data_IF_605404552166
#
_entry.id   IF_605404552166
#
_cell.length_a   1.000
_cell.length_b   1.000
_cell.length_c   1.000
_cell.angle_alpha   90.00
_cell.angle_beta   90.00
_cell.angle_gamma   90.00
#
_symmetry.space_group_name_H-M   'P 1'
#
loop_
_entity.id
_entity.type
_entity.pdbx_description
1 polymer ?
#
# COMPACT_ATOMS: atom_id res chain seq x y z
N UNK A 1 -36.35 34.99 13.61
CA UNK A 1 -36.76 33.94 13.03
C UNK A 1 -35.87 32.86 14.44
N UNK A 2 -36.17 32.03 14.99
CA UNK A 2 -35.29 31.04 15.71
C UNK A 2 -33.99 30.51 14.69
N UNK A 3 -32.79 31.01 15.56
CA UNK A 3 -31.74 29.84 14.68
C UNK A 3 -31.58 28.50 14.29
N UNK A 4 -31.51 27.94 13.28
CA UNK A 4 -31.48 26.87 12.41
C UNK A 4 -30.33 25.87 12.80
N UNK A 5 -31.13 24.87 13.57
CA UNK A 5 -29.75 23.97 14.26
C UNK A 5 -29.08 23.43 13.37
N UNK A 6 -27.43 22.81 13.96
CA UNK A 6 -26.29 22.78 13.02
C UNK A 6 -26.36 21.43 12.66
N UNK A 7 -26.40 21.25 11.64
CA UNK A 7 -26.03 19.77 10.88
C UNK A 7 -25.23 19.33 9.99
N UNK A 8 -23.89 18.26 10.71
CA UNK A 8 -22.83 17.73 10.01
C UNK A 8 -23.23 16.18 10.01
N UNK A 9 -22.90 16.20 8.84
CA UNK A 9 -22.66 14.82 8.41
C UNK A 9 -21.05 14.47 7.54
N UNK A 10 -20.51 12.97 7.34
CA UNK A 10 -19.44 12.66 7.18
C UNK A 10 -19.53 11.79 5.63
N UNK A 11 -19.15 11.97 4.25
CA UNK A 11 -19.76 10.88 3.46
C UNK A 11 -18.12 10.78 2.91
N UNK A 12 -18.07 9.64 2.40
CA UNK A 12 -17.16 9.20 1.13
C UNK A 12 -17.48 9.47 -0.44
N UNK A 13 -18.82 9.61 -0.68
CA UNK A 13 -19.25 10.16 -1.50
C UNK A 13 -19.02 9.63 -2.95
N UNK A 14 -17.61 8.26 -3.36
CA UNK A 14 -17.52 7.81 -3.93
C UNK A 14 -18.82 7.33 -5.06
N UNK A 15 -19.26 6.80 -4.50
CA UNK A 15 -20.72 5.82 -5.76
C UNK A 15 -21.97 6.94 -4.59
N UNK A 16 -22.80 8.00 -4.94
CA UNK A 16 -23.58 8.02 -4.34
C UNK A 16 -25.02 7.33 -4.66
N UNK A 17 -26.16 6.83 -3.87
CA UNK A 17 -26.99 6.27 -4.04
C UNK A 17 -28.18 6.42 -3.19
N UNK A 18 -29.11 5.45 -3.54
CA UNK A 18 -30.61 5.96 -2.91
C UNK A 18 -30.15 6.15 -1.29
N UNK A 19 -30.15 5.43 -0.70
CA UNK A 19 -29.37 5.67 0.98
C UNK A 19 -28.67 6.67 1.15
N UNK A 20 -27.86 7.09 0.54
CA UNK A 20 -27.29 8.16 0.90
C UNK A 20 -28.23 9.61 0.80
N UNK A 21 -29.42 9.33 -0.57
CA UNK A 21 -29.85 10.55 -0.42
C UNK A 21 -31.23 10.56 0.73
N UNK A 22 -31.38 9.13 1.39
CA UNK A 22 -32.50 9.33 2.24
C UNK A 22 -31.86 9.95 3.58
N UNK A 23 -30.42 9.41 3.66
CA UNK A 23 -30.00 10.15 5.14
C UNK A 23 -29.44 11.90 5.07
N UNK A 24 -29.21 12.34 3.91
CA UNK A 24 -29.61 13.47 3.54
C UNK A 24 -30.63 14.62 3.86
N UNK A 25 -31.47 13.60 3.28
CA UNK A 25 -33.02 14.17 3.16
C UNK A 25 -33.30 14.44 4.77
N UNK A 26 -33.04 13.45 5.32
CA UNK A 26 -33.56 13.48 7.00
C UNK A 26 -33.28 14.02 7.49
N UNK A 27 -31.19 14.22 7.61
CA UNK A 27 -30.21 15.04 8.15
C UNK A 27 -30.96 16.74 7.79
N UNK A 28 -31.44 17.24 6.66
CA UNK A 28 -31.50 18.20 6.18
C UNK A 28 -33.06 18.62 6.76
N UNK A 29 -33.88 17.52 7.12
CA UNK A 29 -34.88 18.02 8.14
C UNK A 29 -34.93 18.30 9.72
N UNK A 30 -33.19 17.92 10.32
CA UNK A 30 -32.97 18.46 11.31
C UNK A 30 -32.23 19.99 11.34
N UNK A 31 -32.42 20.20 10.28
CA UNK A 31 -31.32 22.04 10.30
C UNK A 31 -30.62 21.87 9.01
N UNK A 32 -29.49 23.36 9.19
CA UNK A 32 -28.68 23.58 7.79
C UNK A 32 -27.39 22.74 7.85
N UNK A 33 -27.75 21.64 6.70
CA UNK A 33 -26.82 20.42 6.69
C UNK A 33 -25.02 20.87 5.99
N UNK A 34 -24.40 20.71 7.08
CA UNK A 34 -22.87 20.78 6.42
C UNK A 34 -22.21 18.99 6.23
N UNK A 35 -22.07 18.87 4.65
CA UNK A 35 -21.26 17.35 4.93
C UNK A 35 -20.44 18.05 4.64
N UNK A 36 -19.54 16.91 5.62
CA UNK A 36 -17.83 16.63 5.12
C UNK A 36 -17.59 15.58 3.79
N UNK A 37 -16.72 15.89 2.99
CA UNK A 37 -16.51 15.06 1.43
C UNK A 37 -15.30 14.59 2.40
N UNK A 38 -14.98 13.32 2.50
CA UNK A 38 -13.35 12.43 2.85
C UNK A 38 -12.67 12.61 1.52
N UNK A 39 -11.23 13.18 1.58
CA UNK A 39 -10.47 13.15 0.64
C UNK A 39 -10.08 11.79 0.15
N UNK A 40 -9.24 11.68 -1.05
CA UNK A 40 -8.91 10.49 -1.37
C UNK A 40 -8.01 9.97 -0.78
N UNK A 41 -7.41 10.30 0.06
CA UNK A 41 -6.33 9.47 0.73
C UNK A 41 -7.16 9.40 1.57
N UNK A 42 -8.20 9.49 2.50
CA UNK A 42 -8.45 9.19 3.46
C UNK A 42 -9.24 7.86 2.77
N UNK A 43 -10.40 8.13 1.71
CA UNK A 43 -11.09 6.74 1.03
C UNK A 43 -10.21 5.55 0.57
N UNK A 44 -9.31 5.67 0.03
CA UNK A 44 -8.13 4.80 -0.16
C UNK A 44 -7.71 4.58 0.56
N UNK A 45 -7.48 4.73 1.83
CA UNK A 45 -7.09 4.24 3.55
C UNK A 45 -8.03 2.85 4.16
N UNK A 46 -9.18 3.07 3.92
CA UNK A 46 -10.45 2.10 4.58
C UNK A 46 -11.60 1.39 3.25
N UNK A 47 -11.40 2.05 2.25
CA UNK A 47 -12.51 1.23 1.56
C UNK A 47 -11.56 0.83 -0.22
N UNK A 48 -11.44 1.90 -0.67
CA UNK A 48 -11.32 1.82 -2.40
C UNK A 48 -10.30 2.83 -2.73
N UNK A 49 -9.44 3.14 -3.80
CA UNK A 49 -9.33 4.11 -4.46
C UNK A 49 -10.33 4.24 -5.05
N UNK A 50 -11.25 6.04 -4.87
CA UNK A 50 -12.39 6.54 -5.35
C UNK A 50 -12.24 6.52 -6.49
N UNK A 51 -13.08 6.91 -7.55
CA UNK A 51 -13.51 6.84 -9.05
C UNK A 51 -13.37 8.35 -9.49
N UNK A 52 -13.99 8.89 -8.49
CA UNK A 52 -14.11 10.30 -8.85
C UNK A 52 -12.72 11.22 -8.03
N UNK A 53 -12.45 12.26 -8.09
CA UNK A 53 -11.25 13.02 -7.54
C UNK A 53 -12.31 13.50 -6.20
N UNK A 54 -11.60 14.11 -5.31
CA UNK A 54 -12.44 14.63 -4.23
C UNK A 54 -13.02 15.97 -4.79
N UNK A 55 -12.73 16.80 -5.23
CA UNK A 55 -12.89 17.99 -5.77
C UNK A 55 -14.42 17.85 -6.77
N UNK A 56 -14.54 16.58 -7.47
CA UNK A 56 -15.72 15.99 -8.23
C UNK A 56 -16.86 15.45 -7.17
N UNK A 57 -16.19 14.70 -6.24
CA UNK A 57 -17.09 14.48 -5.31
C UNK A 57 -17.85 15.21 -4.85
N UNK A 58 -16.91 15.90 -4.20
CA UNK A 58 -17.62 17.59 -3.43
C UNK A 58 -18.58 18.46 -4.22
N UNK A 59 -18.65 19.01 -5.68
CA UNK A 59 -19.10 19.05 -6.60
C UNK A 59 -20.59 18.33 -6.62
N UNK A 60 -20.55 17.34 -6.36
CA UNK A 60 -21.61 16.51 -7.00
C UNK A 60 -22.49 16.26 -5.54
N UNK A 61 -22.14 16.74 -4.02
CA UNK A 61 -22.68 16.50 -2.79
C UNK A 61 -23.33 17.79 -2.99
N UNK A 62 -22.97 19.16 -3.66
CA UNK A 62 -22.69 20.71 -3.00
C UNK A 62 -23.97 20.76 -4.36
N UNK A 63 -24.33 19.86 -5.38
CA UNK A 63 -25.65 19.53 -5.88
C UNK A 63 -26.63 19.18 -5.46
N UNK A 64 -26.79 18.43 -4.24
CA UNK A 64 -27.59 17.66 -3.80
C UNK A 64 -28.43 18.23 -2.93
N UNK A 65 -30.07 18.36 -3.14
CA UNK A 65 -30.90 18.98 -2.82
C UNK A 65 -30.70 18.59 -0.82
N UNK A 66 -31.04 19.72 -0.03
CA UNK A 66 -30.64 19.50 1.04
C UNK A 66 -28.94 19.66 1.61
N UNK A 67 -28.32 19.84 0.84
CA UNK A 67 -27.34 20.30 1.21
C UNK A 67 -26.87 21.53 1.33
N UNK A 68 -26.67 22.28 2.22
CA UNK A 68 -26.51 23.98 2.47
C UNK A 68 -24.49 24.14 2.49
N UNK A 69 -23.85 23.44 3.10
CA UNK A 69 -22.44 23.43 3.01
C UNK A 69 -21.71 21.78 2.69
N UNK A 70 -20.63 22.83 1.99
CA UNK A 70 -19.74 21.13 1.88
C UNK A 70 -18.65 21.53 1.77
N UNK A 71 -18.03 20.55 2.51
CA UNK A 71 -16.08 20.87 3.43
C UNK A 71 -15.49 19.38 3.32
N UNK A 72 -14.44 20.04 2.80
CA UNK A 72 -13.15 19.03 2.62
C UNK A 72 -12.53 18.38 3.94
N UNK A 73 -12.81 16.74 3.87
CA UNK A 73 -12.21 16.33 5.31
C UNK A 73 -11.08 15.83 5.04
N UNK A 74 -10.25 15.39 5.61
CA UNK A 74 -9.02 15.28 5.81
C UNK A 74 -8.28 13.93 6.44
N UNK A 75 -9.56 14.09 7.75
CA UNK A 75 -9.87 12.24 8.24
C UNK A 75 -10.65 11.85 8.73
N UNK A 76 -10.71 10.29 8.76
CA UNK A 76 -12.07 10.02 9.22
C UNK A 76 -12.57 10.70 10.40
N UNK A 77 -12.54 10.74 11.49
CA UNK A 77 -11.91 11.19 12.73
C UNK A 77 -13.46 12.67 12.77
N UNK A 78 -14.18 12.68 13.21
CA UNK A 78 -14.95 13.87 13.40
C UNK A 78 -13.85 15.04 14.36
N UNK A 79 -13.12 15.07 15.20
CA UNK A 79 -12.84 15.93 15.73
C UNK A 79 -12.73 17.45 15.32
N UNK A 80 -12.13 17.56 14.45
CA UNK A 80 -11.44 18.26 13.61
C UNK A 80 -13.38 19.13 13.02
N UNK A 81 -13.59 18.76 12.14
CA UNK A 81 -15.25 19.34 12.34
C UNK A 81 -15.88 19.78 13.41
N UNK A 82 -16.14 18.71 14.70
CA UNK A 82 -16.87 19.17 15.77
C UNK A 82 -16.60 20.32 16.39
N UNK A 83 -15.07 20.19 16.57
CA UNK A 83 -14.15 21.14 17.02
C UNK A 83 -14.45 22.86 16.59
N UNK A 84 -14.59 22.68 15.20
CA UNK A 84 -14.90 23.87 14.15
C UNK A 84 -16.20 24.45 14.04
N UNK A 85 -17.46 23.66 13.63
CA UNK A 85 -18.51 23.93 13.57
C UNK A 85 -19.12 23.93 14.69
N UNK A 86 -19.07 22.76 15.74
CA UNK A 86 -19.95 22.72 16.72
C UNK A 86 -21.77 22.35 16.22
N UNK A 87 -21.66 21.23 15.67
CA UNK A 87 -23.03 21.04 15.06
C UNK A 87 -23.69 20.73 16.47
N UNK A 88 -25.10 20.83 16.33
CA UNK A 88 -26.03 20.71 17.46
C UNK A 88 -26.01 19.08 17.15
N UNK A 89 -26.37 18.44 15.83
CA UNK A 89 -26.62 17.27 15.32
C UNK A 89 -25.66 16.78 14.44
N UNK A 90 -24.88 15.48 14.79
CA UNK A 90 -23.60 14.43 13.71
C UNK A 90 -24.69 13.58 13.69
N UNK A 91 -25.14 13.74 11.57
CA UNK A 91 -25.85 12.46 11.55
C UNK A 91 -24.70 11.17 10.82
N UNK A 92 -25.57 9.93 11.00
CA UNK A 92 -24.82 8.89 10.29
C UNK A 92 -25.76 7.80 10.05
N UNK A 93 -25.57 6.92 9.46
CA UNK A 93 -25.99 5.51 8.98
C UNK A 93 -25.75 4.69 10.47
N UNK A 94 -26.57 3.66 10.48
CA UNK A 94 -26.36 3.21 12.32
C UNK A 94 -25.36 1.70 11.88
N UNK A 95 -24.54 1.65 10.59
CA UNK A 95 -23.08 0.71 9.98
C UNK A 95 -22.00 0.69 10.67
N UNK A 96 -21.90 1.54 11.12
CA UNK A 96 -20.52 1.81 12.29
C UNK A 96 -20.57 1.62 13.41
N UNK A 97 -21.92 1.00 13.69
CA UNK A 97 -22.00 0.30 15.04
C UNK A 97 -20.95 -0.64 15.24
N UNK A 98 -20.65 -1.10 14.42
CA UNK A 98 -19.71 -2.91 14.51
C UNK A 98 -18.84 -2.16 13.51
N UNK A 99 -18.04 -3.34 13.47
CA UNK A 99 -16.46 -3.06 12.59
C UNK A 99 -15.16 -2.51 12.93
N UNK A 100 -14.53 -1.89 12.04
CA UNK A 100 -13.26 -0.90 12.00
C UNK A 100 -13.67 0.74 12.46
N UNK A 101 -15.31 1.29 12.01
CA UNK A 101 -15.03 2.47 12.45
C UNK A 101 -15.78 2.69 14.03
N UNK A 102 -16.07 1.85 14.58
CA UNK A 102 -16.79 1.78 16.07
C UNK A 102 -15.99 2.39 16.96
N UNK A 103 -14.48 2.43 17.13
CA UNK A 103 -13.97 3.27 17.96
C UNK A 103 -14.61 4.97 17.53
N UNK A 104 -14.46 5.37 16.22
CA UNK A 104 -15.11 6.59 15.55
C UNK A 104 -15.97 7.34 15.99
N UNK A 105 -17.00 6.21 16.13
CA UNK A 105 -18.54 7.00 16.44
C UNK A 105 -18.58 7.18 17.94
N UNK A 106 -17.37 5.99 18.55
CA UNK A 106 -17.37 6.14 20.22
C UNK A 106 -16.65 7.73 20.50
N UNK A 107 -15.58 8.01 19.96
CA UNK A 107 -15.00 9.27 19.78
C UNK A 107 -15.72 9.71 19.35
N UNK A 108 -16.97 10.25 18.38
CA UNK A 108 -17.69 11.26 18.02
C UNK A 108 -18.76 11.71 19.22
N UNK A 109 -19.51 10.58 19.58
CA UNK A 109 -20.15 10.46 20.91
C UNK A 109 -19.26 11.51 21.87
N UNK A 110 -18.63 11.32 22.53
CA UNK A 110 -17.72 11.96 23.54
C UNK A 110 -17.36 13.18 23.35
N UNK A 111 -16.89 13.69 22.06
CA UNK A 111 -16.94 15.01 21.76
C UNK A 111 -17.82 15.95 21.42
N UNK A 112 -19.18 14.93 21.06
CA UNK A 112 -20.51 15.75 21.15
C UNK A 112 -20.86 16.24 22.54
N UNK A 113 -20.73 15.19 23.41
CA UNK A 113 -21.05 15.47 24.95
C UNK A 113 -20.22 16.57 25.64
N UNK A 114 -18.94 17.35 24.54
CA UNK A 114 -18.51 18.32 25.68
C UNK A 114 -19.25 19.42 25.47
N UNK A 115 -19.85 19.29 24.80
CA UNK A 115 -20.82 21.22 24.57
C UNK A 115 -22.07 20.71 23.82
N UNK A 116 -22.56 19.79 24.59
CA UNK A 116 -24.34 19.60 24.38
C UNK A 116 -25.00 19.05 22.89
N UNK A 117 -23.47 18.74 21.98
CA UNK A 117 -24.64 18.25 20.87
C UNK A 117 -25.03 16.35 21.06
N UNK A 118 -25.57 16.30 19.64
CA UNK A 118 -26.12 15.11 19.46
C UNK A 118 -25.87 14.16 18.69
N UNK A 119 -25.55 12.67 18.33
CA UNK A 119 -25.60 11.84 17.65
C UNK A 119 -27.12 11.34 17.31
N UNK A 120 -27.27 11.69 16.04
CA UNK A 120 -28.63 10.91 15.04
C UNK A 120 -27.98 9.65 14.33
N UNK A 121 -28.30 8.72 15.01
CA UNK A 121 -28.59 7.57 13.23
C UNK A 121 -29.55 7.07 12.98
N UNK A 122 -29.65 6.55 11.70
CA UNK A 122 -30.48 6.48 10.75
C UNK A 122 -30.39 4.85 10.60
N UNK A 123 -31.38 4.15 10.00
CA UNK A 123 -31.08 3.03 9.61
C UNK A 123 -30.22 2.87 8.63
N UNK A 124 -29.25 2.32 7.98
CA UNK A 124 -28.49 2.25 6.60
C UNK A 124 -28.83 1.04 5.56
N UNK A 125 -30.03 1.36 5.24
CA UNK A 125 -30.15 0.62 3.93
C UNK A 125 -29.07 0.33 2.97
N UNK A 126 -28.61 -0.58 2.81
CA UNK A 126 -27.49 -1.50 1.39
C UNK A 126 -28.26 -1.77 0.51
N UNK A 127 -28.77 -1.20 -0.81
CA UNK A 127 -29.43 -1.88 -1.78
C UNK A 127 -28.37 -3.14 -2.68
N UNK A 128 -29.23 -3.94 -2.77
CA UNK A 128 -28.55 -5.31 -3.58
C UNK A 128 -27.80 -4.41 -4.74
N UNK A 129 -28.30 -4.08 -5.50
CA UNK A 129 -27.45 -2.93 -6.64
C UNK A 129 -26.73 -2.11 -6.10
N UNK A 130 -26.39 -1.46 -5.10
CA UNK A 130 -25.44 -0.83 -4.34
C UNK A 130 -23.68 -1.66 -4.16
N UNK A 131 -24.64 -2.81 -3.58
CA UNK A 131 -23.10 -4.23 -3.04
C UNK A 131 -22.92 -4.72 -5.14
N UNK A 132 -23.47 -4.95 -5.63
CA UNK A 132 -23.17 -5.21 -6.97
C UNK A 132 -22.18 -3.94 -7.78
N UNK A 133 -22.38 -2.67 -7.55
CA UNK A 133 -22.05 -1.48 -8.75
C UNK A 133 -20.11 -1.40 -7.29
N UNK A 134 -20.17 -1.88 -5.80
CA UNK A 134 -19.43 -1.79 -5.32
C UNK A 134 -18.04 -2.86 -5.98
N UNK A 135 -19.05 -4.08 -5.99
CA UNK A 135 -18.43 -5.02 -6.45
C UNK A 135 -17.54 -5.01 -7.90
N UNK A 136 -18.52 -4.20 -8.89
CA UNK A 136 -18.41 -4.07 -9.91
C UNK A 136 -16.77 -3.39 -10.02
N UNK A 137 -16.89 -1.97 -9.38
CA UNK A 137 -16.18 -0.74 -9.40
C UNK A 137 -14.58 -1.62 -8.52
N UNK A 138 -14.86 -2.65 -8.03
CA UNK A 138 -13.45 -3.57 -6.79
C UNK A 138 -12.85 -4.23 -8.38
N UNK A 139 -13.75 -5.23 -9.00
CA UNK A 139 -13.32 -6.11 -10.45
C UNK A 139 -12.73 -4.77 -11.37
N UNK A 140 -13.08 -3.88 -11.44
CA UNK A 140 -12.03 -3.01 -12.22
C UNK A 140 -11.10 -2.24 -11.94
N UNK A 141 -10.52 -2.29 -10.69
CA UNK A 141 -9.49 -2.08 -10.02
C UNK A 141 -8.52 -2.95 -10.17
N UNK A 142 -8.78 -4.18 -10.66
CA UNK A 142 -8.64 -5.33 -11.07
C UNK A 142 -7.42 -5.63 -12.19
N UNK A 143 -8.15 -4.94 -13.17
CA UNK A 143 -8.20 -4.79 -14.68
C UNK A 143 -6.64 -3.96 -15.04
N UNK A 144 -5.83 -4.64 -15.53
CA UNK A 144 -4.18 -4.32 -15.86
C UNK A 144 -3.88 -3.24 -15.93
N UNK A 145 -4.40 -2.23 -16.65
CA UNK A 145 -3.93 -1.18 -17.45
C UNK A 145 -4.27 -0.16 -15.88
N UNK A 146 -5.25 -0.06 -15.07
CA UNK A 146 -5.78 0.40 -13.60
C UNK A 146 -4.88 -0.10 -12.79
N UNK A 147 -4.52 -1.19 -12.42
CA UNK A 147 -3.71 -1.57 -11.51
C UNK A 147 -2.03 -1.32 -12.00
N UNK A 148 -1.59 -1.16 -12.65
CA UNK A 148 -0.15 -0.77 -13.30
C UNK A 148 0.10 0.65 -13.02
N UNK A 149 -0.95 1.61 -13.08
CA UNK A 149 -0.72 2.87 -13.01
C UNK A 149 -1.17 3.73 -11.49
N UNK A 150 -1.53 2.70 -10.80
CA UNK A 150 -1.82 2.86 -9.79
C UNK A 150 -1.07 3.16 -8.93
N UNK A 151 0.11 2.17 -8.50
CA UNK A 151 0.87 3.24 -7.70
C UNK A 151 1.85 4.15 -7.90
N UNK A 152 2.07 4.90 -9.33
CA UNK A 152 2.18 6.28 -8.98
C UNK A 152 1.19 7.25 -8.85
N UNK A 153 -0.19 7.10 -9.36
CA UNK A 153 -0.90 7.83 -8.30
C UNK A 153 -0.97 7.80 -7.03
N UNK A 154 -0.85 6.98 -6.49
CA UNK A 154 -0.67 6.94 -4.98
C UNK A 154 0.33 7.86 -4.35
N UNK A 155 1.43 7.51 -5.34
CA UNK A 155 2.85 8.47 -4.50
C UNK A 155 2.38 10.00 -4.95
N UNK A 156 1.78 10.17 -6.12
CA UNK A 156 1.57 11.45 -6.61
C UNK A 156 0.81 12.18 -5.57
N UNK A 157 -0.36 11.19 -4.80
CA UNK A 157 -1.30 11.99 -3.79
C UNK A 157 -0.78 11.75 -2.37
N UNK A 158 -0.47 10.90 -2.01
CA UNK A 158 0.02 11.02 -0.47
C UNK A 158 1.20 11.02 -0.21
N UNK A 159 2.92 11.44 -1.53
CA UNK A 159 3.89 11.69 -1.19
C UNK A 159 5.02 10.27 -1.13
N UNK A 160 4.43 9.61 -0.54
CA UNK A 160 4.96 8.20 -0.19
C UNK A 160 3.94 6.81 -0.14
N UNK A 161 4.55 6.11 -0.96
CA UNK A 161 3.70 4.61 -0.57
C UNK A 161 4.58 3.84 0.83
N UNK A 162 4.07 2.95 1.23
CA UNK A 162 3.99 1.69 1.67
C UNK A 162 3.89 0.22 1.50
N UNK A 163 4.80 -0.54 1.53
CA UNK A 163 4.46 -1.75 0.79
C UNK A 163 4.46 -2.85 1.35
N UNK A 164 4.18 -3.84 1.75
CA UNK A 164 4.14 -5.23 2.66
C UNK A 164 4.89 -6.12 1.78
N UNK A 165 5.48 -7.26 1.67
CA UNK A 165 5.75 -8.01 1.23
C UNK A 165 4.93 -9.18 0.98
N UNK A 166 4.96 -9.81 -0.16
CA UNK A 166 3.82 -11.27 -0.30
C UNK A 166 4.86 -12.12 -1.29
N UNK A 167 4.33 -13.04 -1.24
CA UNK A 167 4.73 -14.47 -1.64
C UNK A 167 3.98 -15.32 -1.83
N UNK A 168 3.08 -15.41 -1.33
CA UNK A 168 1.99 -16.43 -1.96
C UNK A 168 0.11 -15.66 -1.73
N UNK A 169 -0.44 -15.98 -2.27
CA UNK A 169 -1.92 -15.95 -2.03
C UNK A 169 -2.34 -15.46 -0.38
N UNK A 170 -2.32 -16.18 0.30
CA UNK A 170 -2.04 -15.79 1.61
C UNK A 170 -1.24 -14.50 2.42
N UNK A 171 -0.09 -14.39 1.55
CA UNK A 171 0.28 -13.10 2.34
C UNK A 171 -0.40 -12.36 1.75
N UNK A 172 -0.55 -12.30 0.28
CA UNK A 172 -1.44 -11.24 -0.17
C UNK A 172 -2.53 -10.58 0.06
N UNK A 173 -3.38 -11.63 0.78
CA UNK A 173 -4.53 -11.82 1.64
C UNK A 173 -3.89 -10.72 2.90
N UNK A 174 -2.96 -11.15 3.57
CA UNK A 174 -2.52 -10.83 4.57
C UNK A 174 -2.66 -8.82 4.11
N UNK A 175 -1.65 -8.97 3.29
CA UNK A 175 -1.03 -7.30 3.06
C UNK A 175 -2.32 -6.69 2.74
N UNK A 176 -3.49 -7.42 1.55
CA UNK A 176 -4.75 -6.78 1.27
C UNK A 176 -5.29 -6.39 2.65
N UNK A 177 -5.81 -6.48 3.50
CA UNK A 177 -6.84 -6.85 4.86
C UNK A 177 -6.22 -6.03 5.95
N UNK A 178 -4.66 -6.16 5.80
CA UNK A 178 -4.07 -5.90 7.48
C UNK A 178 -4.93 -3.96 7.13
N UNK A 179 -5.56 -4.11 8.62
CA UNK A 179 -5.75 -2.68 8.74
C UNK A 179 -5.59 -1.98 10.10
N UNK A 180 -4.82 -0.90 10.59
CA UNK A 180 -5.45 -0.25 12.14
C UNK A 180 -5.60 1.16 12.24
N UNK A 181 -6.19 1.16 13.42
CA UNK A 181 -6.73 2.75 13.31
C UNK A 181 -6.45 3.10 14.42
N UNK A 182 -5.12 4.61 14.56
CA UNK A 182 -4.52 4.97 15.04
C UNK A 182 -4.65 6.63 15.14
N UNK A 183 -4.95 7.17 16.15
CA UNK A 183 -5.72 8.01 17.21
C UNK A 183 -6.46 8.56 16.03
N UNK A 184 -7.64 8.05 15.49
CA UNK A 184 -8.90 8.38 14.72
C UNK A 184 -8.28 8.22 13.10
N UNK A 185 -7.04 8.12 12.79
CA UNK A 185 -6.22 7.45 11.34
C UNK A 185 -6.57 6.56 11.16
N UNK A 186 -6.86 5.90 9.86
CA UNK A 186 -6.53 4.11 9.53
C UNK A 186 -5.29 4.08 8.79
N UNK A 187 -4.41 3.52 9.50
CA UNK A 187 -3.04 3.12 7.95
C UNK A 187 -3.62 1.41 7.35
N UNK A 188 -3.01 1.09 6.30
CA UNK A 188 -2.62 0.08 5.42
C UNK A 188 -2.03 0.59 4.52
N UNK A 189 -1.35 -1.14 4.51
CA UNK A 189 -0.10 -0.98 3.29
C UNK A 189 -0.79 -0.64 1.52
N UNK A 190 0.23 0.04 1.42
CA UNK A 190 -0.58 0.59 -0.20
C UNK A 190 -0.26 -0.09 -1.35
N UNK A 191 0.53 -1.20 -1.24
CA UNK A 191 1.18 -1.54 -2.54
C UNK A 191 2.05 -3.00 -1.68
N UNK A 192 1.97 -3.87 -2.37
CA UNK A 192 2.61 -5.44 -2.45
C UNK A 192 4.30 -5.63 -3.24
N UNK A 193 5.01 -6.15 -2.31
CA UNK A 193 6.06 -6.22 -2.76
C UNK A 193 6.73 -7.87 -3.14
N UNK A 194 6.81 -8.37 -4.09
CA UNK A 194 7.31 -9.39 -4.54
C UNK A 194 8.60 -9.96 -4.41
N UNK A 195 9.05 -9.99 -2.99
CA UNK A 195 10.66 -10.38 -3.11
C UNK A 195 11.09 -11.62 -3.43
N UNK A 196 12.49 -11.87 -4.26
CA UNK A 196 12.83 -13.13 -4.43
C UNK A 196 13.23 -13.67 -3.40
N UNK A 197 13.81 -13.26 -2.16
CA UNK A 197 14.41 -13.83 -1.19
C UNK A 197 12.86 -14.81 -0.67
N UNK A 198 11.64 -13.97 -0.46
CA UNK A 198 10.61 -14.83 -0.21
C UNK A 198 9.84 -16.02 -0.58
N UNK A 199 10.20 -15.73 -1.95
CA UNK A 199 9.78 -16.51 -3.03
C UNK A 199 10.32 -17.81 -3.27
N UNK A 200 12.00 -17.61 -3.28
CA UNK A 200 12.57 -18.65 -3.00
C UNK A 200 12.74 -19.21 -2.17
N UNK A 201 12.93 -18.87 -1.02
CA UNK A 201 12.38 -19.52 1.09
C UNK A 201 11.44 -20.36 0.34
N UNK A 202 10.06 -19.83 0.17
CA UNK A 202 8.85 -20.72 0.49
C UNK A 202 8.65 -21.53 -0.09
N UNK A 203 9.66 -21.99 -1.43
CA UNK A 203 9.83 -22.80 -2.68
C UNK A 203 10.52 -23.76 -2.18
N UNK A 204 11.39 -23.70 -1.19
CA UNK A 204 12.74 -24.34 -0.26
C UNK A 204 14.09 -24.06 -1.34
N UNK A 205 14.49 -22.95 -1.96
CA UNK A 205 15.04 -22.74 -3.26
C UNK A 205 16.04 -21.71 -2.38
N UNK A 206 17.08 -21.44 -3.00
CA UNK A 206 17.89 -20.65 -2.01
C UNK A 206 17.92 -19.37 -2.89
N UNK A 207 18.34 -17.87 -2.41
CA UNK A 207 17.87 -16.56 -3.01
C UNK A 207 19.42 -16.18 -3.76
N UNK A 208 18.93 -17.16 -5.55
CA UNK A 208 20.31 -16.93 -6.05
C UNK A 208 19.88 -17.20 -7.50
N UNK A 209 18.69 -16.46 -8.20
CA UNK A 209 17.39 -16.29 -9.70
C UNK A 209 17.51 -18.00 -9.76
N UNK A 210 17.84 -18.77 -8.92
CA UNK A 210 16.92 -20.58 -9.20
C UNK A 210 15.56 -20.37 -9.52
N UNK A 211 14.83 -19.36 -9.05
CA UNK A 211 12.92 -19.33 -8.79
C UNK A 211 13.44 -18.71 -10.60
N UNK A 212 13.13 -19.29 -11.72
CA UNK A 212 12.85 -18.57 -12.96
C UNK A 212 11.90 -17.75 -13.00
N UNK A 213 11.55 -16.66 -13.70
CA UNK A 213 10.60 -16.06 -14.25
C UNK A 213 9.31 -16.84 -14.52
N UNK A 214 9.04 -17.79 -15.07
CA UNK A 214 7.52 -18.36 -15.34
C UNK A 214 7.05 -19.06 -13.90
N UNK A 215 7.85 -19.39 -13.04
CA UNK A 215 7.72 -19.96 -11.41
C UNK A 215 7.30 -18.52 -10.69
N UNK A 216 7.90 -17.47 -10.87
CA UNK A 216 7.41 -16.10 -10.64
C UNK A 216 6.47 -15.67 -11.00
N UNK A 217 5.87 -15.42 -12.01
CA UNK A 217 4.77 -15.47 -12.90
C UNK A 217 3.61 -16.00 -12.25
N UNK A 218 3.95 -17.58 -11.61
CA UNK A 218 2.61 -18.17 -10.68
C UNK A 218 2.26 -17.30 -9.58
N UNK A 219 3.20 -17.04 -8.65
CA UNK A 219 2.92 -16.40 -7.83
C UNK A 219 2.68 -15.41 -7.44
N UNK A 220 3.09 -14.26 -8.51
CA UNK A 220 2.50 -13.17 -8.98
C UNK A 220 0.81 -13.41 -9.24
N UNK A 221 0.72 -14.12 -10.33
CA UNK A 221 -0.87 -14.88 -10.93
C UNK A 221 -2.13 -14.95 -9.03
N UNK A 222 -1.50 -15.54 -7.91
CA UNK A 222 -1.75 -16.34 -7.37
C UNK A 222 -1.79 -15.00 -6.34
N UNK A 223 -1.06 -13.78 -5.93
CA UNK A 223 -1.61 -13.16 -5.13
C UNK A 223 -2.26 -11.63 -6.28
N UNK A 224 -2.62 -12.47 -7.25
CA UNK A 224 -3.04 -11.12 -8.04
C UNK A 224 -4.57 -11.32 -7.83
N UNK A 225 -5.14 -12.78 -7.86
CA UNK A 225 -6.40 -12.98 -6.83
C UNK A 225 -7.07 -12.42 -5.70
N UNK A 226 -6.25 -12.27 -5.02
CA UNK A 226 -6.29 -11.53 -3.58
C UNK A 226 -6.47 -10.69 -3.33
N UNK A 227 -5.90 -9.56 -4.50
CA UNK A 227 -5.56 -7.95 -4.04
C UNK A 227 -6.06 -7.40 -5.56
N UNK A 228 -6.32 -6.44 -5.18
CA UNK A 228 -6.09 -5.03 -5.84
C UNK A 228 -5.27 -4.09 -5.98
N UNK A 229 -3.89 -4.55 -5.20
CA UNK A 229 -3.56 -3.46 -4.50
C UNK A 229 -1.94 -2.98 -6.15
N UNK A 230 -1.36 -2.49 -5.80
CA UNK A 230 -0.10 -2.10 -7.18
C UNK A 230 0.79 -3.17 -6.57
N UNK A 231 1.91 -3.77 -7.19
CA UNK A 231 2.66 -4.92 -7.09
C UNK A 231 4.04 -4.11 -7.56
N UNK A 232 4.44 -4.34 -6.67
CA UNK A 232 6.15 -4.25 -7.26
C UNK A 232 7.23 -5.23 -7.34
N UNK A 233 7.79 -6.09 -8.62
CA UNK A 233 8.84 -6.92 -8.37
C UNK A 233 10.21 -6.68 -7.83
N UNK A 234 10.77 -7.50 -7.25
CA UNK A 234 11.98 -8.02 -7.58
C UNK A 234 12.39 -8.45 -8.30
N UNK A 235 13.21 -7.62 -9.50
CA UNK A 235 13.34 -8.78 -10.36
C UNK A 235 15.08 -9.11 -10.60
N UNK A 236 15.61 -8.88 -9.40
CA UNK A 236 16.78 -9.52 -9.42
C UNK A 236 17.88 -8.61 -9.98
N UNK A 237 19.32 -9.33 -10.96
CA UNK A 237 19.95 -8.28 -11.69
C UNK A 237 18.95 -8.23 -12.88
N UNK A 238 17.62 -8.89 -13.20
CA UNK A 238 16.86 -8.60 -14.66
C UNK A 238 17.74 -9.63 -15.76
N UNK A 239 18.71 -10.58 -15.26
CA UNK A 239 19.23 -11.00 -16.47
C UNK A 239 20.35 -10.57 -17.55
N UNK A 240 19.81 -11.45 -18.23
CA UNK A 240 20.39 -10.70 -20.19
C UNK A 240 19.39 -9.54 -20.36
N UNK A 241 20.00 -9.00 -20.64
CA UNK A 241 18.90 -7.83 -21.86
C UNK A 241 18.02 -7.83 -22.16
N UNK A 242 18.39 -9.27 -23.03
CA UNK A 242 17.14 -9.55 -23.95
C UNK A 242 16.19 -10.32 -23.08
N UNK A 243 16.36 -11.10 -21.85
CA UNK A 243 15.46 -11.53 -21.56
C UNK A 243 14.97 -10.48 -20.41
N UNK A 244 15.35 -9.23 -20.09
CA UNK A 244 14.62 -8.69 -19.36
C UNK A 244 13.56 -7.67 -20.23
N UNK A 245 13.76 -7.74 -21.45
CA UNK A 245 12.51 -7.08 -22.38
C UNK A 245 11.45 -7.67 -21.97
N UNK A 246 11.71 -8.69 -22.56
CA UNK A 246 10.37 -9.55 -23.06
C UNK A 246 10.11 -9.75 -20.65
N UNK A 247 10.93 -9.79 -20.05
CA UNK A 247 9.93 -9.91 -18.63
C UNK A 247 9.47 -8.61 -18.68
N UNK A 248 9.81 -7.05 -18.55
CA UNK A 248 9.38 -5.52 -18.74
C UNK A 248 7.80 -6.06 -19.39
N UNK A 249 7.53 -6.62 -20.48
CA UNK A 249 6.66 -6.60 -21.46
C UNK A 249 5.55 -7.07 -20.74
N UNK A 250 5.87 -9.01 -20.20
CA UNK A 250 5.04 -9.51 -19.46
C UNK A 250 4.98 -9.19 -18.30
N UNK A 251 5.38 -8.34 -17.16
CA UNK A 251 4.77 -7.54 -16.36
C UNK A 251 3.66 -6.66 -16.57
N UNK A 252 4.09 -5.79 -17.74
CA UNK A 252 3.11 -5.16 -17.97
C UNK A 252 2.15 -5.03 -18.41
N UNK A 253 1.88 -6.41 -19.11
CA UNK A 253 0.89 -6.54 -19.90
C UNK A 253 -0.31 -7.38 -18.59
N UNK A 254 0.78 -7.97 -17.30
CA UNK A 254 0.12 -8.73 -16.40
C UNK A 254 -0.54 -7.49 -15.47
N UNK A 255 -0.21 -5.84 -15.38
CA UNK A 255 -0.95 -5.08 -14.93
C UNK A 255 0.32 -4.79 -13.57
N UNK A 256 1.26 -5.30 -13.76
CA UNK A 256 2.31 -5.15 -12.73
C UNK A 256 2.75 -3.70 -12.89
N UNK A 257 3.16 -2.70 -11.17
CA UNK A 257 3.32 -1.51 -11.47
C UNK A 257 4.68 -1.15 -11.57
N UNK A 258 5.64 -1.93 -11.01
CA UNK A 258 7.08 -1.54 -10.85
C UNK A 258 8.10 -2.85 -10.76
N UNK A 259 9.04 -2.54 -11.59
CA UNK A 259 10.32 -3.74 -11.20
C UNK A 259 11.22 -3.15 -10.77
N UNK A 260 12.34 -3.77 -9.79
CA UNK A 260 12.96 -3.28 -9.35
C UNK A 260 14.47 -3.94 -9.94
N UNK A 261 15.60 -3.90 -10.48
CA UNK A 261 16.26 -4.78 -10.98
C UNK A 261 17.72 -3.94 -10.00
N UNK A 262 18.39 -4.57 -9.81
CA UNK A 262 19.51 -4.21 -8.86
C UNK A 262 21.08 -4.60 -9.90
N UNK A 263 21.94 -3.84 -10.08
CA UNK A 263 22.87 -3.24 -10.35
C UNK A 263 24.72 -4.37 -10.29
N UNK A 264 24.06 -5.78 -10.53
CA UNK A 264 24.73 -6.82 -9.69
C UNK A 264 25.03 -7.65 -11.42
N UNK A 265 26.56 -8.21 -11.41
CA UNK A 265 26.36 -9.39 -12.68
C UNK A 265 26.53 -10.58 -11.86
N UNK A 266 26.32 -12.02 -12.84
CA UNK A 266 26.70 -13.25 -12.26
C UNK A 266 25.27 -13.62 -11.71
N UNK A 267 25.67 -14.64 -11.46
CA UNK A 267 23.91 -15.62 -10.18
C UNK A 267 24.27 -14.23 -8.99
N UNK A 268 22.93 -14.13 -8.50
CA UNK A 268 22.56 -13.14 -7.59
C UNK A 268 23.52 -14.04 -6.26
N UNK A 269 23.90 -12.71 -5.32
CA UNK A 269 23.81 -13.34 -3.93
C UNK A 269 23.21 -12.10 -3.36
N UNK A 270 22.77 -12.71 -2.27
CA UNK A 270 21.80 -11.52 -1.37
C UNK A 270 22.83 -10.55 -0.31
N UNK A 271 22.57 -9.32 -0.96
CA UNK A 271 23.12 -8.09 -0.54
C UNK A 271 23.60 -8.09 1.24
N UNK A 272 22.56 -8.92 1.85
CA UNK A 272 22.69 -8.33 2.88
C UNK A 272 24.43 -9.66 3.43
N UNK A 273 25.03 -10.49 2.47
CA UNK A 273 26.08 -10.96 3.03
C UNK A 273 27.16 -10.10 2.52
N UNK A 274 26.71 -9.09 1.87
CA UNK A 274 27.99 -7.77 1.83
C UNK A 274 29.17 -8.32 0.55
N UNK A 275 30.03 -8.10 1.43
CA UNK A 275 31.67 -8.24 0.95
C UNK A 275 31.96 -9.64 1.49
N UNK A 276 31.33 -10.44 2.07
CA UNK A 276 31.49 -12.04 2.90
C UNK A 276 31.29 -12.87 1.91
N UNK A 277 30.55 -12.52 0.69
CA UNK A 277 30.90 -13.27 -0.59
C UNK A 277 31.40 -12.49 -1.64
N UNK A 278 32.22 -13.63 -2.68
CA UNK A 278 31.81 -12.93 -4.08
C UNK A 278 30.81 -12.42 -4.26
N UNK A 279 30.33 -10.80 -4.73
CA UNK A 279 29.62 -10.24 -5.61
C UNK A 279 30.46 -9.16 -6.36
N UNK A 280 29.99 -9.24 -8.06
CA UNK A 280 30.03 -7.92 -8.44
C UNK A 280 29.45 -7.21 -9.09
N UNK A 281 29.75 -5.77 -9.28
CA UNK A 281 28.95 -4.68 -9.52
C UNK A 281 29.00 -4.59 -11.50
N UNK A 282 27.58 -4.61 -11.81
CA UNK A 282 27.52 -4.37 -13.44
C UNK A 282 28.57 -2.79 -13.74
N UNK A 283 29.12 -2.71 -14.75
CA UNK A 283 29.65 -1.27 -15.50
C UNK A 283 28.08 -0.31 -15.32
N UNK A 284 28.18 1.10 -15.06
CA UNK A 284 27.61 1.82 -15.61
C UNK A 284 26.72 1.95 -16.87
N UNK A 285 28.01 1.36 -18.09
CA UNK A 285 27.26 1.56 -19.36
C UNK A 285 26.33 0.47 -19.55
N UNK A 286 26.81 -0.99 -19.00
CA UNK A 286 26.09 -2.13 -19.22
C UNK A 286 24.37 -2.05 -18.63
N UNK A 287 24.54 -1.66 -17.67
CA UNK A 287 23.30 -1.29 -16.98
C UNK A 287 22.35 -0.26 -17.01
N UNK A 288 22.77 0.74 -17.80
CA UNK A 288 22.56 1.80 -18.33
C UNK A 288 22.47 1.53 -19.43
N UNK A 289 22.14 0.53 -20.22
CA UNK A 289 21.92 0.16 -21.57
C UNK A 289 20.83 -0.49 -21.32
N UNK A 290 20.75 -1.69 -20.27
CA UNK A 290 19.58 -2.66 -19.45
C UNK A 290 18.49 -1.84 -19.09
N UNK A 291 18.53 -0.69 -18.42
CA UNK A 291 18.01 0.04 -18.19
C UNK A 291 16.95 0.82 -19.72
N UNK A 292 17.93 1.00 -20.34
CA UNK A 292 16.91 1.80 -21.38
C UNK A 292 16.69 1.01 -22.86
N UNK A 293 16.90 -0.65 -22.90
CA UNK A 293 15.92 -0.90 -23.50
C UNK A 293 14.84 -1.64 -22.67
N UNK A 294 14.77 -1.84 -21.30
CA UNK A 294 13.63 -1.76 -20.20
C UNK A 294 12.45 -1.14 -20.64
N UNK A 295 13.00 0.34 -20.81
CA UNK A 295 12.39 1.42 -21.12
C UNK A 295 12.07 1.47 -22.72
N UNK A 296 12.29 0.82 -23.22
CA UNK A 296 12.39 0.65 -25.04
C UNK A 296 10.87 0.02 -25.21
N UNK A 297 11.21 -1.37 -23.92
CA UNK A 297 10.44 -2.47 -24.01
C UNK A 297 8.84 -2.17 -23.67
N UNK A 298 8.82 -0.50 -22.56
CA UNK A 298 7.44 -0.58 -22.07
C UNK A 298 6.37 0.19 -23.39
N UNK A 299 5.15 -0.12 -23.15
CA UNK A 299 3.59 0.12 -24.00
C UNK A 299 3.23 1.57 -23.38
N UNK A 300 3.34 1.30 -22.53
CA UNK A 300 2.87 2.71 -21.21
C UNK A 300 3.85 3.39 -20.48
N UNK A 301 3.58 4.56 -19.96
CA UNK A 301 3.91 5.42 -18.86
C UNK A 301 3.92 4.99 -17.34
N UNK A 302 3.27 4.19 -17.39
CA UNK A 302 2.46 3.81 -15.95
C UNK A 302 3.29 2.44 -15.45
N UNK A 303 3.83 1.89 -16.07
CA UNK A 303 4.77 0.96 -15.14
C UNK A 303 6.15 1.62 -15.48
N UNK A 304 6.46 1.27 -13.98
CA UNK A 304 8.16 1.95 -13.45
C UNK A 304 9.35 0.56 -13.24
N UNK A 305 10.33 1.37 -14.11
CA UNK A 305 11.34 0.64 -14.11
C UNK A 305 12.07 1.58 -12.95
N UNK A 306 12.70 0.41 -11.79
CA UNK A 306 13.20 1.00 -10.41
C UNK A 306 15.21 0.56 -10.87
N UNK A 307 15.96 1.20 -10.37
CA UNK A 307 17.39 0.92 -10.11
C UNK A 307 18.03 0.71 -9.16
N UNK A 308 18.23 -0.32 -8.30
CA UNK A 308 18.31 -0.45 -7.14
C UNK A 308 20.25 -0.62 -7.12
N UNK A 309 20.60 0.28 -6.23
CA UNK A 309 22.26 0.40 -6.02
C UNK A 309 23.16 -0.04 -5.33
N UNK A 310 23.83 -1.04 -5.60
CA UNK A 310 24.25 -2.12 -4.83
C UNK A 310 25.82 -1.11 -4.24
N UNK A 311 25.82 -0.11 -4.49
CA UNK A 311 27.45 0.55 -4.04
C UNK A 311 28.13 0.36 -2.74
N UNK A 312 26.84 0.92 -1.44
CA UNK A 312 26.85 0.98 -0.52
C UNK A 312 27.05 -0.51 0.26
N UNK A 313 26.35 -1.43 -0.09
CA UNK A 313 26.66 -2.81 -0.17
C UNK A 313 28.03 -3.65 0.06
N UNK A 314 28.65 -3.00 -1.43
CA UNK A 314 29.36 -3.86 -2.00
C UNK A 314 30.76 -3.04 -1.73
N UNK A 315 30.81 -1.77 -0.42
CA UNK A 315 31.60 -0.91 -0.15
C UNK A 315 32.74 0.17 -0.98
N UNK A 316 31.44 0.47 -2.36
CA UNK A 316 32.09 1.50 -3.50
C UNK A 316 32.18 2.40 -2.69
N UNK A 317 31.26 2.71 -1.42
CA UNK A 317 31.27 4.21 -1.44
C UNK A 317 30.24 4.96 -1.76
N UNK A 318 29.91 6.67 -1.53
CA UNK A 318 28.88 7.38 -1.59
C UNK A 318 29.15 7.66 -2.96
N UNK A 319 30.11 8.13 -3.72
CA UNK A 319 30.52 9.10 -4.37
C UNK A 319 29.76 7.78 -5.72
N UNK A 320 30.40 6.73 -6.01
CA UNK A 320 29.87 6.16 -6.58
C UNK A 320 28.46 5.71 -6.51
N UNK A 321 27.39 5.95 -5.40
CA UNK A 321 26.33 5.63 -5.45
C UNK A 321 25.84 6.61 -6.01
N UNK A 322 26.00 7.52 -5.78
CA UNK A 322 25.26 9.07 -6.43
C UNK A 322 25.57 9.20 -7.93
N UNK A 323 26.56 8.86 -8.15
CA UNK A 323 27.03 8.74 -9.63
C UNK A 323 26.45 7.76 -10.53
N UNK A 324 26.41 6.68 -9.89
CA UNK A 324 25.58 5.54 -10.38
C UNK A 324 24.07 6.05 -10.45
N UNK A 325 23.55 6.76 -9.58
CA UNK A 325 21.87 6.90 -9.32
C UNK A 325 21.62 8.98 -10.16
N UNK A 326 22.58 9.07 -10.84
CA UNK A 326 22.61 10.02 -11.68
C UNK A 326 22.42 9.09 -12.95
N UNK A 327 23.49 8.74 -13.31
CA UNK A 327 23.40 7.81 -14.79
C UNK A 327 22.46 6.99 -14.83
N UNK A 328 21.73 5.69 -13.95
CA UNK A 328 20.64 5.42 -13.89
C UNK A 328 19.35 6.48 -14.47
N UNK A 329 19.51 7.23 -13.54
CA UNK A 329 18.09 8.50 -13.65
C UNK A 329 18.22 8.68 -15.18
N UNK A 330 19.14 9.40 -15.74
CA UNK A 330 19.32 9.91 -17.26
C UNK A 330 19.18 8.75 -17.91
N UNK A 331 19.64 7.33 -18.07
CA UNK A 331 19.19 6.56 -18.49
C UNK A 331 17.88 5.98 -18.97
N UNK A 332 16.94 6.43 -18.01
CA UNK A 332 15.50 6.40 -18.22
C UNK A 332 14.52 5.83 -16.83
N UNK A 333 15.44 5.47 -16.22
CA UNK A 333 14.78 4.46 -14.59
C UNK A 333 13.75 5.89 -14.23
N UNK A 334 12.78 5.56 -13.50
CA UNK A 334 11.67 6.14 -13.14
C UNK A 334 11.86 6.08 -11.42
N UNK A 335 13.20 5.26 -11.07
CA UNK A 335 13.18 5.71 -9.87
C UNK A 335 14.88 4.77 -9.28
N UNK A 336 15.31 5.30 -8.26
CA UNK A 336 16.37 4.63 -8.20
C UNK A 336 15.87 4.44 -6.19
N UNK A 337 16.79 2.81 -6.19
CA UNK A 337 16.30 2.16 -4.68
C UNK A 337 18.08 2.35 -3.96
N UNK A 338 18.47 2.97 -3.10
CA UNK A 338 19.86 2.88 -2.14
C UNK A 338 18.98 1.69 -1.07
N UNK A 339 20.33 0.64 -1.30
CA UNK A 339 20.16 -0.66 -0.38
C UNK A 339 22.05 0.01 0.78
N UNK A 340 21.39 -0.19 1.88
CA UNK A 340 22.27 -0.55 2.91
C UNK A 340 22.23 -1.66 3.85
N UNK A 341 23.46 -2.30 4.60
CA UNK A 341 23.17 -3.41 5.48
C UNK A 341 23.79 -2.99 6.86
N UNK A 342 24.01 -1.41 7.00
CA UNK A 342 23.88 -0.85 8.01
C UNK A 342 22.83 -0.65 9.28
N UNK A 343 23.01 -0.87 10.38
CA UNK A 343 21.43 -0.22 11.39
C UNK A 343 21.92 0.97 11.65
N UNK A 344 22.56 1.58 11.41
CA UNK A 344 22.25 2.94 11.36
C UNK A 344 21.90 3.31 10.31
N UNK A 345 21.10 4.32 9.93
CA UNK A 345 20.46 5.13 8.82
C UNK A 345 21.15 6.33 7.80
N UNK A 346 22.56 6.54 8.47
CA UNK A 346 22.98 7.51 8.37
C UNK A 346 23.42 7.40 6.94
N UNK A 347 24.13 6.86 5.88
CA UNK A 347 24.78 6.63 4.97
C UNK A 347 23.39 6.72 3.73
N UNK A 348 22.23 6.01 4.26
CA UNK A 348 20.90 6.08 3.55
C UNK A 348 20.70 7.19 3.45
N UNK A 349 20.42 8.03 4.41
CA UNK A 349 20.58 9.58 4.72
C UNK A 349 20.87 10.63 4.24
N UNK A 350 22.29 10.52 3.95
CA UNK A 350 23.20 11.39 3.17
C UNK A 350 23.11 10.91 1.59
N UNK A 351 23.05 9.62 1.56
CA UNK A 351 22.43 9.89 -0.09
C UNK A 351 21.04 10.29 -0.53
N UNK A 352 20.34 9.98 0.25
CA UNK A 352 18.92 11.18 0.00
C UNK A 352 19.05 12.70 -0.01
N UNK A 353 19.75 12.76 0.94
CA UNK A 353 20.14 14.55 1.37
C UNK A 353 20.44 14.67 -0.46
N UNK A 354 22.06 14.01 -0.81
CA UNK A 354 22.37 14.80 -1.43
C UNK A 354 22.27 14.09 -3.24
N UNK A 355 21.36 13.16 -2.95
CA UNK A 355 20.44 13.33 -4.81
C UNK A 355 19.59 14.26 -4.65
N UNK A 356 18.29 14.29 -3.44
CA UNK A 356 17.24 15.17 -3.70
C UNK A 356 17.43 16.81 -3.44
N UNK A 357 18.93 17.27 -3.46
CA UNK A 357 19.56 18.33 -3.96
C UNK A 357 20.17 18.64 -5.31
N UNK A 358 19.73 17.21 -5.77
CA UNK A 358 20.23 17.65 -7.09
C UNK A 358 18.72 17.01 -8.12
N UNK A 359 18.05 15.68 -7.88
CA UNK A 359 16.80 15.73 -8.42
C UNK A 359 15.68 15.14 -7.32
N UNK A 360 14.78 15.83 -7.95
CA UNK A 360 13.43 16.01 -7.18
C UNK A 360 12.82 15.30 -7.95
N UNK A 361 12.47 14.64 -8.95
CA UNK A 361 11.85 14.02 -9.66
C UNK A 361 11.86 12.64 -10.05
N UNK A 362 13.22 11.92 -9.78
CA UNK A 362 13.73 10.76 -9.80
C UNK A 362 13.07 9.78 -8.81
N UNK A 363 11.72 9.18 -8.40
CA UNK A 363 11.15 8.50 -7.19
C UNK A 363 12.69 7.82 -6.48
N UNK A 364 12.44 7.59 -5.29
CA UNK A 364 13.56 7.03 -3.99
C UNK A 364 12.50 6.36 -3.70
N UNK A 365 13.26 5.13 -3.05
CA UNK A 365 13.04 3.73 -2.70
C UNK A 365 13.48 3.46 -1.68
N UNK A 366 13.54 2.71 -0.74
CA UNK A 366 13.99 2.09 0.46
C UNK A 366 13.61 0.95 1.31
N UNK A 367 14.31 0.47 1.96
CA UNK A 367 14.24 -1.05 2.32
C UNK A 367 14.25 -1.20 3.51
N UNK A 368 14.08 -0.58 4.67
CA UNK A 368 14.82 -0.31 6.21
C UNK A 368 14.78 -1.70 6.81
N UNK A 369 15.47 -2.97 6.28
CA UNK A 369 15.09 -4.47 6.97
C UNK A 369 16.43 -3.97 7.70
N UNK A 370 17.81 -3.65 7.81
CA UNK A 370 18.63 -3.22 8.50
C UNK A 370 18.65 -2.32 9.54
N UNK A 371 18.51 -0.85 8.35
CA UNK A 371 18.18 0.49 9.63
C UNK A 371 16.49 0.46 9.78
N UNK A 372 15.99 -0.45 10.75
CA UNK A 372 14.39 -0.83 10.93
C UNK A 372 13.68 -0.08 12.22
N UNK A 373 14.64 0.95 12.76
CA UNK A 373 14.70 1.93 13.61
C UNK A 373 13.90 3.28 13.51
N UNK A 374 14.23 3.53 11.99
CA UNK A 374 13.52 4.82 11.38
C UNK A 374 12.04 4.77 10.95
N UNK A 375 10.78 5.81 11.25
CA UNK A 375 9.75 6.08 11.20
C UNK A 375 9.55 6.22 9.53
N UNK A 376 7.86 5.83 9.14
CA UNK A 376 7.76 6.23 8.12
C UNK A 376 7.98 7.41 7.74
N UNK A 377 7.80 8.09 8.91
CA UNK A 377 7.59 10.29 8.53
C UNK A 377 8.80 10.54 8.33
N UNK A 378 9.82 10.21 8.70
CA UNK A 378 11.17 10.40 8.99
C UNK A 378 11.50 10.37 7.13
N UNK A 379 11.40 9.17 6.57
CA UNK A 379 11.30 8.83 5.29
C UNK A 379 10.35 9.73 4.42
N UNK A 380 9.08 10.18 4.45
CA UNK A 380 8.62 11.12 4.16
C UNK A 380 9.55 12.23 3.88
N UNK A 381 9.86 13.03 5.24
CA UNK A 381 10.00 14.14 5.26
C UNK A 381 11.48 14.30 4.22
N UNK A 382 12.41 13.39 4.06
CA UNK A 382 13.30 13.49 3.12
C UNK A 382 13.09 13.09 1.62
N UNK A 383 11.52 13.02 1.45
CA UNK A 383 11.39 13.15 0.22
C UNK A 383 11.64 11.46 -0.67
N UNK A 384 11.79 10.12 0.30
CA UNK A 384 11.67 8.82 0.11
C UNK A 384 10.02 8.53 -0.57
N UNK A 385 9.99 8.23 -1.77
CA UNK A 385 8.59 7.76 -2.39
C UNK A 385 7.57 6.25 -2.25
N UNK A 386 9.01 5.54 -2.12
CA UNK A 386 8.64 3.57 -1.63
C UNK A 386 9.39 3.72 -0.31
N UNK A 387 8.51 2.86 0.66
CA UNK A 387 8.95 2.14 1.80
C UNK A 387 8.60 0.55 1.48
N UNK A 388 9.54 0.08 1.60
CA UNK A 388 9.10 -1.33 1.23
C UNK A 388 9.82 -2.75 2.35
N UNK A 389 8.94 -3.08 3.56
CA UNK A 389 8.35 -4.43 4.36
C UNK A 389 9.31 -5.32 3.53
N UNK A 390 10.37 -6.15 3.15
CA UNK A 390 11.01 -6.84 2.25
C UNK A 390 10.76 -8.24 2.87
N UNK A 391 10.18 -8.58 4.21
CA UNK A 391 10.93 -10.55 4.38
C UNK A 391 9.94 -10.44 5.58
N UNK A 392 9.35 -9.63 6.46
CA UNK A 392 8.72 -9.79 7.58
C UNK A 392 7.63 -10.96 8.25
N UNK A 393 7.05 -11.38 6.98
CA UNK A 393 6.02 -12.06 7.50
C UNK A 393 6.47 -13.02 6.73
N UNK A 394 7.74 -14.09 6.21
CA UNK A 394 8.28 -15.01 5.96
C UNK A 394 9.13 -15.59 7.20
N UNK A 395 9.71 -14.16 7.90
CA UNK A 395 10.53 -14.49 8.80
C UNK A 395 10.38 -14.60 9.99
N UNK A 396 8.58 -13.90 10.06
CA UNK A 396 7.86 -14.62 11.28
C UNK A 396 7.31 -15.61 11.31
N UNK A 397 6.88 -16.05 9.85
CA UNK A 397 6.42 -17.54 9.55
C UNK A 397 7.17 -18.97 10.27
N UNK A 398 8.01 -18.69 9.79
CA UNK A 398 8.86 -19.93 9.95
C UNK A 398 9.10 -20.73 11.24
N UNK A 399 9.28 -19.30 12.18
CA UNK A 399 9.68 -20.08 14.05
C UNK A 399 8.21 -20.47 14.33
N UNK A 400 7.62 -19.50 13.68
CA UNK A 400 6.08 -20.15 14.29
C UNK A 400 5.60 -21.40 14.19
N UNK A 401 5.55 -22.24 12.54
CA UNK A 401 5.58 -23.28 11.78
C UNK A 401 6.27 -24.32 12.80
N UNK A 402 7.68 -23.92 12.82
CA UNK A 402 8.57 -24.41 13.69
C UNK A 402 8.07 -25.29 15.19
N UNK A 403 7.43 -24.00 15.72
CA UNK A 403 6.83 -24.43 16.94
C UNK A 403 5.94 -25.29 17.30
N UNK A 404 5.00 -25.09 16.37
CA UNK A 404 3.84 -26.09 15.82
C UNK A 404 4.56 -27.28 15.87
N UNK A 405 5.38 -27.55 14.61
CA UNK A 405 6.02 -29.00 14.66
C UNK A 405 6.39 -29.52 15.76
N UNK A 406 7.77 -28.97 16.59
CA UNK A 406 7.99 -29.30 17.65
C UNK A 406 7.13 -30.03 18.93
N UNK A 407 5.97 -29.10 18.77
CA UNK A 407 5.35 -29.58 20.22
C UNK A 407 4.41 -30.59 19.98
N UNK A 408 3.66 -30.82 18.44
CA UNK A 408 3.33 -32.11 17.90
C UNK A 408 4.38 -33.39 18.39
N UNK A 409 5.65 -33.20 17.98
CA UNK A 409 6.76 -34.13 18.18
C UNK A 409 6.93 -34.63 19.37
N UNK A 410 6.68 -33.41 20.40
CA UNK A 410 7.24 -33.45 21.53
C UNK A 410 6.30 -34.31 22.44
N UNK A 411 4.60 -34.03 22.12
CA UNK A 411 3.74 -34.24 22.80
C UNK A 411 2.87 -35.71 22.02
N UNK A 412 3.48 -36.23 21.51
CA UNK A 412 3.23 -37.70 20.45
C UNK A 412 0.94 -37.46 20.04
N UNK A 413 1.06 -35.74 19.79
CA UNK A 413 -0.66 -35.70 19.58
C UNK A 413 -0.61 -34.22 19.20
N UNK A 414 -1.72 -33.65 18.80
CA UNK A 414 -1.94 -32.52 18.02
C UNK A 414 -2.30 -31.22 19.10
N UNK A 415 -2.71 -31.58 20.48
CA UNK A 415 -3.50 -31.13 21.03
C UNK A 415 -3.03 -29.59 21.25
N UNK A 416 -2.36 -29.53 22.13
CA UNK A 416 -0.86 -28.73 22.34
C UNK A 416 -1.08 -27.54 21.48
N UNK A 417 -0.39 -28.30 20.18
CA UNK A 417 -0.10 -27.03 19.40
C UNK A 417 -1.21 -26.37 18.73
N UNK A 418 -2.72 -27.40 18.81
CA UNK A 418 -3.78 -26.38 18.24
C UNK A 418 -4.39 -25.22 19.28
N UNK A 419 -4.34 -25.78 20.86
CA UNK A 419 -4.86 -25.08 21.77
C UNK A 419 -3.70 -23.48 21.80
N UNK A 420 -2.67 -24.01 20.97
CA UNK A 420 -1.30 -22.58 21.38
C UNK A 420 -0.94 -21.87 20.14
N UNK A 421 -0.49 -22.30 19.09
CA UNK A 421 -0.46 -21.87 17.92
C UNK A 421 -1.24 -21.86 16.83
N UNK A 422 -2.11 -23.46 17.05
CA UNK A 422 -3.16 -22.87 15.68
C UNK A 422 -4.06 -22.10 15.98
N UNK A 423 -4.53 -21.32 14.85
CA UNK A 423 -6.02 -21.16 14.70
C UNK A 423 -6.97 -22.09 14.45
N UNK A 424 -8.43 -21.37 15.01
CA UNK A 424 -9.35 -22.21 15.07
C UNK A 424 -9.62 -23.12 13.02
N UNK A 425 -10.64 -24.30 13.17
CA UNK A 425 -10.91 -24.91 11.84
C UNK A 425 -11.49 -23.69 11.67
N UNK A 426 -12.94 -23.80 12.64
CA UNK A 426 -14.23 -22.64 11.89
C UNK A 426 -13.21 -21.13 11.57
N UNK A 427 -11.94 -21.17 11.74
CA UNK A 427 -11.50 -19.55 11.06
C UNK A 427 -10.64 -19.63 9.90
N UNK A 428 -10.12 -20.79 9.82
CA UNK A 428 -9.00 -21.14 8.50
C UNK A 428 -10.33 -21.42 7.50
N UNK A 429 -11.24 -22.03 7.84
CA UNK A 429 -12.47 -22.43 6.49
C UNK A 429 -13.02 -21.61 6.32
N UNK A 430 -13.23 -20.38 7.17
CA UNK A 430 -14.18 -19.19 6.82
C UNK A 430 -12.54 -17.90 6.32
N UNK A 431 -11.84 -18.42 6.34
CA UNK A 431 -10.69 -16.87 6.18
C UNK A 431 -10.56 -16.81 4.83
N UNK A 432 -11.08 -17.44 3.44
CA UNK A 432 -11.87 -17.14 2.08
C UNK A 432 -12.90 -17.64 2.12
N UNK A 433 -13.58 -16.45 1.86
CA UNK A 433 -15.10 -17.21 1.67
C UNK A 433 -15.08 -17.60 0.58
N UNK A 434 -16.18 -18.66 0.28
CA UNK A 434 -17.10 -18.97 -0.80
C UNK A 434 -17.92 -18.31 -1.46
N UNK A 435 -17.76 -17.76 -2.77
CA UNK A 435 -18.58 -16.59 -3.36
C UNK A 435 -19.74 -16.69 -3.66
#
# INVERSE_FOLDING_TARGET
MPEKKRVFMCMSTDVVHGGHIEIINQAAELGELTVGVLTDEVVSAYKRYPLLSCEERMKIVAGLKGVAHVIKQTDISYREPLKTLRPDYVVHGDDWRIGFQKPVREECIRLLEEYGGKLVEFPYSRSEQYDQLESAARSQLSIPDIRRGRLRRLIEQKGMAVCMEAHTGLTGLIAEKTTVMEQGTIRQFDGMWISSLCDSTIKGKPDTELVDFSSRLNTINDIMEVTTKPIILDGDTGGLTEHFVYMVRSLERLGVSAVIIEDKTGLKKNSLFGTEVAQEQDSVENFCHKIAEGKWAQKTKDFMLIARIESLILEKGMEDALARARAYAAAGADGVMIHSRRKDPDEVFEFIRRFRTENRHTLLVVVPTSYNSVYEEEFKERGVNVVIYANHLIRSSYPAMCQTAESILRCHRAKEADEQYCMSIKNILTLIPEE
#
